data_IF_595798586669
#
_entry.id   IF_595798586669
#
_cell.length_a   1.000
_cell.length_b   1.000
_cell.length_c   1.000
_cell.angle_alpha   90.00
_cell.angle_beta   90.00
_cell.angle_gamma   90.00
#
_symmetry.space_group_name_H-M   'P 1'
#
loop_
_entity.id
_entity.type
_entity.pdbx_description
1 polymer ?
#
# COMPACT_ATOMS: atom_id res chain seq x y z
N UNK A 1 -9.45 -28.37 -8.20
CA UNK A 1 -8.48 -28.28 -7.77
C UNK A 1 -9.19 -27.32 -6.70
N UNK A 2 -9.44 -27.51 -4.97
CA UNK A 2 -9.47 -26.67 -4.34
C UNK A 2 -8.65 -25.29 -4.33
N UNK A 3 -9.40 -24.52 -4.45
CA UNK A 3 -9.04 -22.99 -4.22
C UNK A 3 -8.38 -23.29 -2.62
N UNK A 4 -6.98 -22.57 -2.37
CA UNK A 4 -6.60 -22.28 -0.88
C UNK A 4 -7.15 -20.92 -0.67
N UNK A 5 -8.12 -20.70 0.29
CA UNK A 5 -8.26 -19.11 0.71
C UNK A 5 -7.22 -19.25 1.84
N UNK A 6 -6.09 -18.87 1.49
CA UNK A 6 -4.87 -18.15 2.63
C UNK A 6 -4.43 -16.50 2.07
N UNK A 7 -6.10 -15.90 2.04
CA UNK A 7 -6.14 -14.80 2.04
C UNK A 7 -6.10 -14.50 3.49
N UNK A 8 -5.70 -13.47 4.16
CA UNK A 8 -6.56 -12.71 5.36
C UNK A 8 -7.64 -12.09 5.69
N UNK A 9 -9.03 -12.50 5.77
CA UNK A 9 -10.08 -12.47 5.32
C UNK A 9 -10.52 -11.85 6.85
N UNK A 10 -10.40 -10.56 7.30
CA UNK A 10 -10.79 -10.14 8.71
C UNK A 10 -12.46 -10.20 8.21
N UNK A 11 -13.07 -10.85 8.83
CA UNK A 11 -14.35 -10.76 9.20
C UNK A 11 -14.99 -10.21 10.02
N UNK A 12 -15.88 -8.89 9.58
CA UNK A 12 -17.21 -8.33 9.95
C UNK A 12 -17.17 -8.32 11.02
N UNK A 13 -17.11 -6.68 11.71
CA UNK A 13 -18.21 -6.30 12.67
C UNK A 13 -19.53 -5.65 12.02
N UNK A 14 -20.60 -6.07 12.06
CA UNK A 14 -21.86 -5.03 11.39
C UNK A 14 -21.82 -3.87 10.81
N UNK A 15 -21.68 -3.92 9.10
CA UNK A 15 -21.77 -2.69 8.05
C UNK A 15 -22.49 -2.97 6.88
N UNK A 16 -23.76 -2.57 7.17
CA UNK A 16 -24.74 -3.21 5.86
C UNK A 16 -24.50 -1.95 4.62
N UNK A 17 -23.53 -2.86 3.35
CA UNK A 17 -23.42 -2.38 2.03
C UNK A 17 -22.24 -2.91 1.33
N UNK A 18 -21.88 -4.31 1.60
CA UNK A 18 -21.10 -4.53 0.67
C UNK A 18 -21.73 -4.84 -1.19
N UNK A 19 -21.28 -4.02 -1.69
CA UNK A 19 -21.61 -4.72 -2.81
C UNK A 19 -20.42 -6.01 -3.62
N UNK A 20 -21.10 -6.71 -4.18
CA UNK A 20 -20.47 -8.12 -4.36
C UNK A 20 -19.02 -7.51 -5.73
N UNK A 21 -18.01 -7.66 -5.40
CA UNK A 21 -17.28 -6.68 -6.44
C UNK A 21 -17.52 -7.63 -7.93
N UNK A 22 -17.14 -6.42 -9.02
CA UNK A 22 -17.02 -6.99 -10.09
C UNK A 22 -16.82 -8.54 -10.40
N UNK A 23 -17.04 -9.08 -11.53
CA UNK A 23 -16.03 -10.82 -11.49
C UNK A 23 -14.95 -10.10 -12.15
N UNK A 24 -14.05 -11.15 -12.81
CA UNK A 24 -12.78 -11.25 -12.65
C UNK A 24 -12.53 -9.71 -14.38
N UNK A 25 -11.52 -8.82 -13.93
CA UNK A 25 -11.56 -8.08 -15.30
C UNK A 25 -10.40 -8.04 -15.71
N UNK A 26 -9.90 -8.22 -16.78
CA UNK A 26 -8.22 -8.16 -17.99
C UNK A 26 -7.88 -6.87 -18.13
N UNK A 27 -8.68 -5.59 -18.01
CA UNK A 27 -8.26 -4.41 -18.58
C UNK A 27 -9.20 -3.37 -18.27
N UNK A 28 -8.89 -2.20 -18.21
CA UNK A 28 -9.71 -0.77 -17.97
C UNK A 28 -8.79 -0.20 -16.63
N UNK A 29 -9.74 0.44 -16.07
CA UNK A 29 -9.09 1.25 -14.98
C UNK A 29 -10.42 1.38 -13.74
N UNK A 30 -10.02 0.90 -12.22
CA UNK A 30 -10.91 0.78 -11.48
C UNK A 30 -10.49 2.54 -10.70
N UNK A 31 -11.78 2.83 -10.33
CA UNK A 31 -11.27 3.86 -9.59
C UNK A 31 -11.94 3.78 -7.92
N UNK A 32 -11.28 4.67 -7.39
CA UNK A 32 -11.38 4.25 -6.18
C UNK A 32 -12.13 5.37 -5.66
N UNK A 33 -13.19 4.72 -4.40
CA UNK A 33 -14.15 5.82 -3.44
C UNK A 33 -13.46 7.18 -3.26
N UNK A 34 -14.23 7.76 -3.32
CA UNK A 34 -13.46 9.45 -3.02
C UNK A 34 -12.79 10.24 -3.59
N UNK A 35 -12.49 8.87 -4.89
CA UNK A 35 -11.60 9.75 -5.95
C UNK A 35 -9.87 9.66 -5.43
N UNK A 36 -9.53 8.67 -4.22
CA UNK A 36 -8.33 8.68 -4.00
C UNK A 36 -7.20 8.45 -4.93
N UNK A 37 -7.76 7.35 -5.73
CA UNK A 37 -6.93 7.17 -6.81
C UNK A 37 -7.19 6.37 -7.96
N UNK A 38 -6.85 6.21 -9.44
CA UNK A 38 -7.40 5.24 -10.50
C UNK A 38 -5.80 4.53 -10.62
N UNK A 39 -6.37 2.97 -10.79
CA UNK A 39 -5.30 1.79 -10.97
C UNK A 39 -5.58 1.12 -12.44
N UNK A 40 -4.96 0.81 -13.49
CA UNK A 40 -4.87 0.35 -14.45
C UNK A 40 -4.88 -0.98 -14.11
N UNK A 41 -5.91 -1.99 -14.61
CA UNK A 41 -5.90 -3.48 -14.16
C UNK A 41 -5.12 -4.08 -15.39
N UNK A 42 -4.93 -3.71 -16.25
CA UNK A 42 -3.95 -4.10 -17.08
C UNK A 42 -2.61 -4.15 -16.93
N UNK A 43 -2.23 -3.29 -15.90
CA UNK A 43 -1.11 -3.04 -15.28
C UNK A 43 0.05 -4.52 -15.34
N UNK A 44 1.07 -4.08 -15.66
CA UNK A 44 2.38 -5.40 -15.68
C UNK A 44 2.79 -6.01 -14.09
N UNK A 45 2.59 -5.24 -13.35
CA UNK A 45 2.40 -6.01 -11.93
C UNK A 45 1.39 -7.41 -11.94
N UNK A 46 0.13 -7.63 -12.69
CA UNK A 46 -0.71 -8.37 -12.06
C UNK A 46 -0.65 -9.68 -13.82
N UNK A 47 -0.92 -10.91 -12.85
CA UNK A 47 -0.86 -12.08 -13.99
C UNK A 47 -2.22 -12.49 -14.72
N UNK A 48 -2.90 -11.87 -15.83
CA UNK A 48 -3.77 -12.50 -16.08
C UNK A 48 -5.26 -11.35 -15.88
N UNK A 49 -6.51 -11.70 -15.67
CA UNK A 49 -7.72 -11.18 -14.49
C UNK A 49 -7.33 -10.58 -13.34
N UNK A 50 -8.08 -9.81 -13.10
CA UNK A 50 -8.02 -9.35 -11.39
C UNK A 50 -9.21 -9.82 -10.90
N UNK A 51 -9.25 -10.26 -9.37
CA UNK A 51 -10.86 -9.90 -9.10
C UNK A 51 -10.69 -9.14 -7.57
N UNK A 52 -11.64 -8.74 -7.52
CA UNK A 52 -11.37 -7.11 -6.48
C UNK A 52 -12.78 -7.28 -5.27
N UNK A 53 -12.13 -7.22 -4.59
CA UNK A 53 -13.10 -6.68 -2.76
C UNK A 53 -12.55 -5.36 -2.68
N UNK A 54 -13.58 -4.32 -2.26
CA UNK A 54 -13.43 -2.83 -1.90
C UNK A 54 -13.92 -2.98 -0.22
N UNK A 55 -13.47 -2.15 0.26
CA UNK A 55 -13.98 -1.73 1.59
C UNK A 55 -13.46 -0.41 2.31
N UNK A 56 -14.89 0.34 2.48
CA UNK A 56 -14.39 2.06 2.50
C UNK A 56 -15.09 2.62 3.87
N UNK A 57 -14.89 3.36 4.44
CA UNK A 57 -14.90 4.61 5.25
C UNK A 57 -14.72 6.18 5.16
N UNK A 58 -15.37 6.73 5.86
CA UNK A 58 -14.87 8.48 6.03
C UNK A 58 -13.45 8.18 6.29
N UNK A 59 -12.76 7.63 6.82
CA UNK A 59 -11.15 7.46 6.93
C UNK A 59 -10.40 6.71 5.89
N UNK A 60 -10.78 6.55 5.40
CA UNK A 60 -9.87 5.22 4.13
C UNK A 60 -10.78 4.30 3.26
N UNK A 61 -9.98 3.57 2.89
CA UNK A 61 -10.40 2.06 2.27
C UNK A 61 -9.51 1.08 2.05
N UNK A 62 -10.00 -0.20 1.60
CA UNK A 62 -8.78 -0.92 1.07
C UNK A 62 -9.66 -1.88 -0.07
N UNK A 63 -8.41 -2.11 -1.41
CA UNK A 63 -9.03 -2.80 -2.12
C UNK A 63 -7.52 -4.10 -2.02
N UNK A 64 -8.56 -4.90 -2.00
CA UNK A 64 -8.01 -6.55 -1.68
C UNK A 64 -8.37 -6.81 -3.38
N UNK A 65 -7.29 -7.59 -4.13
CA UNK A 65 -7.02 -7.89 -5.59
C UNK A 65 -6.43 -9.17 -5.52
N UNK A 66 -6.80 -10.04 -6.61
CA UNK A 66 -6.23 -11.69 -6.47
C UNK A 66 -6.20 -11.58 -8.37
N UNK A 67 -5.21 -11.76 -8.33
CA UNK A 67 -4.70 -12.39 -9.87
C UNK A 67 -5.28 -13.40 -10.60
N UNK A 68 -5.08 -14.02 -11.41
CA UNK A 68 -5.77 -15.11 -12.18
C UNK A 68 -4.70 -16.53 -11.77
N UNK A 69 -2.99 -15.70 -11.56
CA UNK A 69 -2.22 -16.97 -10.67
C UNK A 69 -2.37 -17.20 -9.38
N UNK A 70 -3.57 -16.41 -8.15
CA UNK A 70 -3.52 -16.32 -6.78
C UNK A 70 -2.72 -15.33 -6.26
N UNK A 71 -2.57 -14.82 -6.61
CA UNK A 71 -1.44 -13.89 -5.98
C UNK A 71 -2.44 -13.03 -5.51
N UNK A 72 -1.51 -12.50 -4.02
CA UNK A 72 -2.50 -11.44 -3.17
C UNK A 72 -2.36 -10.10 -3.35
N UNK A 73 -2.76 -9.12 -3.64
CA UNK A 73 -2.86 -7.61 -3.66
C UNK A 73 -3.30 -7.22 -2.74
N UNK A 74 -3.06 -6.01 -1.65
CA UNK A 74 -3.96 -5.32 -1.29
C UNK A 74 -3.21 -3.60 -1.20
N UNK A 75 -3.81 -2.23 -1.47
CA UNK A 75 -4.01 -1.18 -1.42
C UNK A 75 -4.75 -0.73 -0.38
N UNK A 76 -4.05 -0.25 1.19
CA UNK A 76 -4.77 0.61 1.83
C UNK A 76 -4.72 2.28 1.40
N UNK A 77 -5.37 3.26 1.28
CA UNK A 77 -5.86 4.41 1.44
C UNK A 77 -6.23 4.91 2.47
N UNK A 78 -4.97 5.69 3.14
CA UNK A 78 -5.32 6.54 4.60
C UNK A 78 -5.49 7.64 4.66
N UNK A 79 -6.84 8.48 4.87
CA UNK A 79 -6.71 9.84 5.43
C UNK A 79 -5.86 10.43 6.38
N UNK A 80 -5.01 11.14 5.95
CA UNK A 80 -4.04 11.58 6.76
C UNK A 80 -4.98 12.33 8.61
N UNK A 81 -4.39 12.47 9.38
CA UNK A 81 -5.23 12.95 10.58
C UNK A 81 -6.29 12.66 10.73
N UNK A 82 -7.09 11.41 9.89
CA UNK A 82 -8.42 10.76 10.73
C UNK A 82 -8.53 9.16 10.59
N UNK A 83 -7.35 8.61 9.99
CA UNK A 83 -7.13 7.08 10.13
C UNK A 83 -5.67 7.15 11.47
N UNK A 84 -6.46 6.22 12.18
CA UNK A 84 -5.28 6.32 13.58
C UNK A 84 -3.56 5.74 13.35
N UNK A 85 -3.76 4.91 12.18
CA UNK A 85 -2.61 4.70 12.40
C UNK A 85 -1.55 5.81 11.01
N UNK A 86 -2.85 6.55 10.70
CA UNK A 86 -2.09 7.76 9.67
C UNK A 86 -2.13 9.12 10.84
N UNK A 87 -2.15 9.65 11.37
CA UNK A 87 -1.97 10.22 12.54
C UNK A 87 -0.74 11.13 12.60
N UNK A 88 0.06 11.94 12.43
CA UNK A 88 1.17 12.53 12.09
C UNK A 88 1.10 14.44 12.10
N UNK A 89 2.51 14.74 13.02
CA UNK A 89 2.72 16.21 12.72
C UNK A 89 2.41 17.22 11.33
N UNK A 90 1.64 18.08 11.74
CA UNK A 90 1.22 18.85 10.48
C UNK A 90 2.45 19.05 10.15
N UNK A 91 3.77 19.07 9.96
CA UNK A 91 5.30 20.09 9.53
C UNK A 91 6.05 18.71 8.85
N UNK A 92 5.66 16.99 9.47
CA UNK A 92 6.12 16.18 8.94
C UNK A 92 6.02 16.30 7.74
N UNK A 93 7.80 16.21 7.15
CA UNK A 93 7.72 15.44 5.70
C UNK A 93 7.38 14.08 4.90
N UNK A 94 7.10 14.33 3.65
CA UNK A 94 6.66 12.85 3.75
C UNK A 94 7.18 11.58 3.76
N UNK A 95 8.47 12.08 3.29
CA UNK A 95 9.35 10.83 4.08
C UNK A 95 9.07 10.19 5.53
N UNK A 96 9.07 11.45 6.53
CA UNK A 96 8.54 11.20 8.11
C UNK A 96 7.18 10.48 8.40
N UNK A 97 6.37 10.70 7.38
CA UNK A 97 5.00 10.58 7.24
C UNK A 97 5.24 8.80 7.24
N UNK A 98 5.12 8.70 5.75
CA UNK A 98 5.84 7.22 5.17
C UNK A 98 6.60 6.23 6.34
N UNK A 99 7.34 6.25 6.75
CA UNK A 99 7.63 5.90 7.84
C UNK A 99 7.12 5.45 9.44
N UNK A 100 6.51 6.57 9.91
CA UNK A 100 5.93 6.46 10.35
C UNK A 100 4.51 5.69 10.37
N UNK A 101 3.71 5.56 9.60
CA UNK A 101 2.91 5.36 8.88
C UNK A 101 3.06 3.51 8.66
N UNK A 102 4.30 3.55 7.83
CA UNK A 102 4.46 2.02 8.08
C UNK A 102 4.72 1.73 9.15
N UNK A 103 5.86 2.16 10.08
CA UNK A 103 5.50 1.91 11.67
C UNK A 103 4.07 1.17 12.57
N UNK A 104 3.48 2.11 12.45
CA UNK A 104 2.01 2.35 12.76
C UNK A 104 1.31 1.27 12.69
N UNK A 105 1.36 1.07 11.02
CA UNK A 105 0.18 -0.70 10.24
C UNK A 105 0.86 -1.62 10.51
N UNK A 106 2.34 -1.43 10.43
CA UNK A 106 3.22 -2.97 10.47
C UNK A 106 2.25 -3.10 12.36
N UNK A 107 2.57 -2.64 13.64
CA UNK A 107 2.13 -2.36 15.04
C UNK A 107 0.89 -2.92 15.33
N UNK A 108 -0.33 -2.09 14.45
CA UNK A 108 -1.25 -1.87 14.41
C UNK A 108 -2.32 -3.00 13.89
N UNK A 109 -2.21 -2.75 12.86
CA UNK A 109 -2.85 -3.58 11.37
C UNK A 109 -2.16 -4.70 11.38
N UNK A 110 -1.41 -5.02 10.95
CA UNK A 110 -0.28 -6.64 11.01
C UNK A 110 -0.36 -7.33 12.10
N UNK A 111 -0.03 -6.44 13.02
CA UNK A 111 0.17 -7.74 14.74
C UNK A 111 -0.83 -7.86 15.39
N UNK A 112 -2.51 -7.16 15.18
CA UNK A 112 -3.14 -7.54 15.52
C UNK A 112 -4.42 -8.34 14.50
N UNK A 113 -3.72 -8.41 13.64
CA UNK A 113 -4.94 -8.99 12.63
C UNK A 113 -4.85 -10.65 12.94
N UNK A 114 -6.52 -10.97 13.14
CA UNK A 114 -6.79 -12.24 13.18
C UNK A 114 -5.54 -13.52 12.45
N UNK A 115 -5.20 -14.59 12.73
CA UNK A 115 -4.64 -15.24 12.53
C UNK A 115 -2.92 -15.09 11.79
N UNK A 116 -2.25 -14.18 12.58
CA UNK A 116 -1.10 -13.92 13.05
C UNK A 116 -0.76 -14.25 14.04
N UNK A 117 0.67 -14.92 14.47
CA UNK A 117 1.38 -15.59 15.48
C UNK A 117 2.07 -13.97 15.82
N UNK A 118 2.79 -14.03 14.59
CA UNK A 118 4.17 -13.34 15.09
C UNK A 118 4.78 -12.48 13.76
N UNK A 119 5.14 -11.72 13.78
CA UNK A 119 5.54 -10.38 12.49
C UNK A 119 6.94 -9.56 13.46
N UNK A 120 7.62 -9.83 11.99
CA UNK A 120 9.13 -9.24 11.92
C UNK A 120 9.65 -8.92 10.58
N UNK A 121 9.77 -7.24 11.04
CA UNK A 121 10.48 -6.63 10.05
C UNK A 121 11.85 -7.04 9.57
N UNK A 122 11.93 -7.64 7.92
CA UNK A 122 13.78 -8.11 7.87
C UNK A 122 13.82 -6.88 7.03
N UNK A 123 13.61 -5.63 6.70
CA UNK A 123 13.79 -4.79 5.47
C UNK A 123 13.28 -3.83 5.43
N UNK A 124 13.70 -2.64 5.84
CA UNK A 124 13.27 -1.23 5.52
C UNK A 124 14.00 -0.19 5.12
N UNK A 125 13.63 0.56 3.60
CA UNK A 125 14.49 1.41 3.07
C UNK A 125 13.48 2.50 2.46
N UNK A 126 13.93 3.48 2.19
CA UNK A 126 13.81 4.47 1.29
C UNK A 126 13.87 3.77 -0.57
N UNK A 127 12.93 3.88 -1.18
CA UNK A 127 13.15 3.96 -2.28
C UNK A 127 12.49 4.72 -3.48
N UNK A 128 13.48 5.42 -4.65
CA UNK A 128 12.42 5.94 -5.89
C UNK A 128 11.89 4.76 -6.62
N UNK A 129 10.60 5.17 -7.14
CA UNK A 129 9.62 4.52 -7.50
C UNK A 129 9.36 5.35 -8.97
N UNK A 130 10.17 6.06 -9.50
CA UNK A 130 9.86 6.82 -10.50
C UNK A 130 8.10 8.05 -10.11
N UNK A 131 7.86 7.91 -9.21
CA UNK A 131 6.63 8.30 -9.23
C UNK A 131 7.06 9.64 -7.50
N UNK A 132 8.51 9.26 -7.20
CA UNK A 132 9.01 10.24 -5.92
C UNK A 132 9.26 8.81 -5.22
N UNK A 133 9.48 9.38 -3.66
CA UNK A 133 9.98 8.47 -2.67
C UNK A 133 9.06 7.67 -2.20
N UNK A 134 9.41 6.34 -1.89
CA UNK A 134 8.12 5.67 -0.94
C UNK A 134 9.39 4.63 0.03
N UNK A 135 8.31 4.71 1.55
CA UNK A 135 9.04 3.60 2.28
C UNK A 135 8.65 2.38 2.04
N UNK A 136 9.64 1.27 1.72
CA UNK A 136 9.43 -0.08 0.98
C UNK A 136 10.43 -0.64 2.30
N UNK A 137 8.79 -1.98 2.59
CA UNK A 137 9.64 -2.77 3.93
C UNK A 137 9.16 -4.44 3.68
N UNK A 138 10.39 -5.35 4.33
CA UNK A 138 9.30 -6.83 3.83
C UNK A 138 9.33 -6.90 5.49
N UNK A 139 8.37 -8.03 5.72
CA UNK A 139 7.77 -8.19 6.79
C UNK A 139 7.85 -9.67 7.05
N UNK A 140 8.38 -10.75 7.83
CA UNK A 140 8.18 -12.17 7.65
C UNK A 140 7.08 -12.37 8.65
N UNK A 141 6.03 -12.71 8.06
CA UNK A 141 4.64 -13.23 9.04
C UNK A 141 4.29 -14.30 9.24
N UNK A 142 4.14 -15.10 10.94
CA UNK A 142 4.43 -16.37 10.60
C UNK A 142 3.01 -16.29 11.06
N UNK A 143 1.50 -17.43 10.47
CA UNK A 143 0.51 -17.82 10.73
C UNK A 143 0.31 -18.92 11.91
N UNK A 144 -0.60 -18.75 12.33
CA UNK A 144 -1.26 -19.47 13.16
C UNK A 144 -1.53 -20.29 12.33
N UNK A 145 -1.68 -21.77 13.07
CA UNK A 145 -2.44 -22.84 12.44
C UNK A 145 -4.03 -22.92 12.21
N UNK A 146 -4.47 -22.49 12.71
CA UNK A 146 -5.89 -21.64 12.98
C UNK A 146 -6.59 -21.09 11.70
N UNK A 147 -4.92 -20.34 11.27
CA UNK A 147 -6.07 -19.78 10.04
C UNK A 147 -5.43 -20.00 9.08
N UNK A 148 -4.84 -21.68 8.91
CA UNK A 148 -4.40 -22.24 7.60
C UNK A 148 -5.26 -23.04 7.32
N UNK A 149 -5.47 -23.72 6.02
CA UNK A 149 -5.66 -25.03 5.51
C UNK A 149 -5.78 -26.24 6.95
N UNK A 150 -6.89 -27.37 6.78
CA UNK A 150 -6.89 -28.17 7.75
C UNK A 150 -5.58 -29.28 7.95
N UNK A 151 -4.46 -29.16 8.80
CA UNK A 151 -3.72 -30.12 8.41
C UNK A 151 -2.43 -29.39 7.97
N UNK A 152 -2.19 -28.15 7.71
CA UNK A 152 -1.04 -27.34 7.72
C UNK A 152 -0.30 -26.98 9.31
N UNK A 153 0.54 -26.80 9.35
CA UNK A 153 1.50 -26.45 10.62
C UNK A 153 1.75 -24.82 10.31
N UNK A 154 2.31 -24.11 11.57
CA UNK A 154 3.01 -22.20 11.38
C UNK A 154 3.68 -22.45 10.13
N UNK A 155 3.31 -21.72 9.41
CA UNK A 155 3.78 -21.33 7.84
C UNK A 155 4.24 -19.55 8.03
N UNK A 156 5.16 -19.43 8.02
CA UNK A 156 5.90 -17.94 7.70
C UNK A 156 5.71 -17.61 6.17
N UNK A 157 5.45 -16.43 5.67
CA UNK A 157 4.78 -15.72 4.68
C UNK A 157 5.62 -14.25 4.42
N UNK A 158 6.32 -13.94 3.12
CA UNK A 158 7.23 -12.54 3.52
C UNK A 158 5.95 -11.81 2.44
N UNK A 159 5.99 -10.61 3.58
CA UNK A 159 5.01 -9.48 2.95
C UNK A 159 6.11 -8.55 2.71
N UNK A 160 5.82 -7.97 1.22
CA UNK A 160 6.29 -6.50 0.91
C UNK A 160 5.47 -5.58 1.14
N UNK A 161 5.73 -4.72 1.52
CA UNK A 161 4.85 -3.38 1.71
C UNK A 161 5.72 -2.17 1.14
N UNK A 162 4.77 -1.08 0.55
CA UNK A 162 5.30 -0.07 -0.14
C UNK A 162 4.61 1.65 0.26
N UNK A 163 4.84 2.05 1.27
CA UNK A 163 4.24 3.57 1.65
C UNK A 163 4.24 4.66 0.93
N UNK A 164 3.67 5.38 0.76
CA UNK A 164 3.88 6.07 -0.04
C UNK A 164 2.85 7.56 0.18
N UNK A 165 3.21 8.58 0.52
CA UNK A 165 2.32 9.49 0.85
C UNK A 165 1.89 10.71 -0.33
N UNK A 166 0.48 11.16 -1.14
CA UNK A 166 0.42 12.37 -1.75
C UNK A 166 -1.13 13.30 -1.30
N UNK A 167 -1.25 14.27 -1.66
CA UNK A 167 -2.67 14.97 -1.19
C UNK A 167 -2.67 14.61 0.57
N UNK A 168 -3.56 14.20 0.73
CA UNK A 168 -4.22 14.17 1.87
C UNK A 168 -4.61 12.58 2.18
N UNK A 169 -3.63 11.63 1.79
CA UNK A 169 -3.75 10.16 1.27
C UNK A 169 -2.68 9.94 2.32
N UNK A 170 -2.33 8.81 3.04
CA UNK A 170 -1.67 7.65 2.78
C UNK A 170 -1.99 6.31 2.24
N UNK A 171 -0.58 5.93 1.20
CA UNK A 171 -1.30 4.92 0.58
C UNK A 171 -0.25 3.60 1.11
N UNK A 172 -0.89 2.69 1.68
CA UNK A 172 -0.18 1.25 1.82
C UNK A 172 -0.39 0.04 0.42
N UNK A 173 0.78 -0.17 -0.09
CA UNK A 173 0.59 -1.20 -1.07
C UNK A 173 1.29 -2.54 -0.28
N UNK A 174 0.63 -3.59 -0.73
CA UNK A 174 1.10 -5.08 -0.07
C UNK A 174 0.94 -6.27 -0.50
N UNK A 175 1.91 -6.73 -0.89
CA UNK A 175 1.65 -8.31 -1.94
C UNK A 175 2.53 -9.22 -0.85
N UNK A 176 2.07 -10.54 -1.12
CA UNK A 176 2.40 -11.66 -0.97
C UNK A 176 3.43 -12.60 -1.32
N UNK A 177 4.67 -13.14 -1.06
CA UNK A 177 5.25 -13.62 -1.34
C UNK A 177 5.48 -14.98 -0.46
N UNK A 178 6.05 -16.34 -1.13
CA UNK A 178 6.08 -17.60 -0.53
C UNK A 178 7.60 -17.66 -0.09
N UNK A 179 8.65 -16.82 -0.47
CA UNK A 179 9.72 -16.81 -0.32
C UNK A 179 10.62 -15.57 -0.11
N UNK A 180 11.89 -15.49 0.61
CA UNK A 180 12.17 -13.99 0.62
C UNK A 180 12.95 -13.71 -0.43
N UNK A 181 12.01 -12.61 -0.83
CA UNK A 181 12.36 -12.15 -2.65
C UNK A 181 12.52 -10.80 -2.86
N UNK A 182 13.10 -9.84 -1.51
CA UNK A 182 13.10 -8.65 -1.39
C UNK A 182 12.87 -7.74 -2.81
N UNK A 183 13.76 -7.81 -3.58
CA UNK A 183 14.32 -6.96 -5.26
C UNK A 183 12.78 -7.40 -5.68
N UNK A 184 12.62 -8.64 -5.89
CA UNK A 184 11.16 -8.82 -6.52
C UNK A 184 10.00 -7.99 -6.13
N UNK A 185 9.82 -7.87 -4.78
CA UNK A 185 9.04 -7.83 -4.06
C UNK A 185 8.87 -5.78 -4.43
N UNK A 186 10.49 -5.46 -4.16
CA UNK A 186 10.30 -4.10 -4.14
C UNK A 186 9.78 -3.23 -5.80
N UNK A 187 10.66 -4.67 -7.31
CA UNK A 187 10.11 -4.13 -8.53
C UNK A 187 8.85 -4.36 -8.44
N UNK A 188 8.15 -5.06 -7.87
CA UNK A 188 6.67 -5.51 -8.38
C UNK A 188 5.79 -4.40 -8.04
N UNK A 189 5.64 -3.84 -6.34
CA UNK A 189 5.42 -2.60 -5.60
C UNK A 189 5.28 -1.52 -6.41
N UNK A 190 6.92 -1.01 -6.67
CA UNK A 190 7.12 0.17 -7.21
C UNK A 190 6.44 0.40 -9.00
N UNK A 191 6.36 -1.27 -9.42
CA UNK A 191 5.81 -1.54 -11.31
C UNK A 191 3.90 -0.90 -10.57
N UNK A 192 3.37 -1.39 -9.88
CA UNK A 192 2.04 -1.22 -8.80
C UNK A 192 1.75 0.29 -9.01
N UNK A 193 3.00 0.91 -8.18
CA UNK A 193 2.76 2.51 -7.72
C UNK A 193 2.66 3.37 -9.06
N UNK A 194 3.88 2.76 -10.03
CA UNK A 194 3.66 3.64 -11.45
C UNK A 194 2.34 3.39 -12.16
N UNK A 195 1.56 2.65 -12.56
CA UNK A 195 0.25 2.02 -12.71
C UNK A 195 -0.83 2.77 -12.01
N UNK A 196 -0.50 3.36 -10.46
CA UNK A 196 -1.87 4.43 -9.99
C UNK A 196 -1.68 5.51 -10.25
N UNK A 197 -2.77 6.17 -10.78
CA UNK A 197 -3.00 7.44 -10.71
C UNK A 197 -3.52 7.92 -9.55
N UNK A 198 -2.84 8.67 -8.73
CA UNK A 198 -3.49 9.77 -7.47
C UNK A 198 -3.19 11.14 -8.09
N UNK A 199 -4.90 11.38 -7.88
CA UNK A 199 -4.76 12.80 -8.09
C UNK A 199 -4.90 13.80 -7.11
N UNK A 200 -3.94 14.80 -6.91
CA UNK A 200 -3.73 15.97 -5.92
C UNK A 200 -2.39 16.17 -6.34
N UNK A 201 -2.22 17.63 -5.71
CA UNK A 201 -0.82 18.39 -5.63
C UNK A 201 0.02 18.03 -4.42
N UNK A 202 1.32 18.10 -4.73
CA UNK A 202 1.94 17.81 -3.46
C UNK A 202 1.56 18.77 -2.16
N UNK A 203 1.34 18.18 -0.96
CA UNK A 203 1.30 18.65 0.43
C UNK A 203 1.71 20.12 0.52
N UNK A 204 0.86 21.15 0.69
CA UNK A 204 0.91 22.69 1.09
C UNK A 204 2.37 22.88 1.64
N UNK A 205 2.53 22.16 2.43
CA UNK A 205 4.39 22.66 2.80
C UNK A 205 5.40 22.22 1.90
N UNK A 206 5.11 20.85 1.45
CA UNK A 206 6.08 20.76 0.34
C UNK A 206 6.06 21.30 -0.94
N UNK A 207 5.03 21.94 -1.12
CA UNK A 207 4.65 22.79 -2.52
C UNK A 207 5.49 23.94 -2.46
N UNK A 208 5.59 24.68 -1.31
CA UNK A 208 6.66 26.04 -0.60
C UNK A 208 7.38 25.90 -0.74
N UNK A 209 8.36 24.55 0.06
CA UNK A 209 9.83 24.14 0.18
C UNK A 209 9.74 24.27 -1.51
N UNK A 210 9.54 23.60 -2.42
CA UNK A 210 10.00 23.09 -3.50
C UNK A 210 9.80 24.51 -4.10
N UNK A 211 8.69 25.40 -4.02
CA UNK A 211 8.73 26.61 -4.87
C UNK A 211 9.68 27.74 -3.99
N UNK A 212 10.43 27.69 -2.76
CA UNK A 212 11.98 28.55 -2.00
C UNK A 212 13.04 27.84 -2.86
N UNK A 213 12.89 26.39 -3.08
CA UNK A 213 14.01 25.61 -3.66
C UNK A 213 14.90 26.05 -4.91
N UNK A 214 13.58 25.98 -5.91
CA UNK A 214 13.30 26.66 -7.40
C UNK A 214 13.52 28.49 -7.71
N UNK A 215 12.90 28.77 -6.32
CA UNK A 215 13.33 30.46 -6.47
C UNK A 215 15.00 30.66 -6.61
N UNK A 216 15.66 29.61 -5.56
CA UNK A 216 17.07 29.78 -5.40
C UNK A 216 18.20 29.36 -6.64
N UNK A 217 17.49 28.63 -7.37
CA UNK A 217 18.26 28.16 -8.29
C UNK A 217 18.05 29.14 -9.63
N UNK A 218 17.18 30.34 -9.44
CA UNK A 218 17.32 31.19 -9.87
C UNK A 218 17.93 32.91 -9.95
N UNK A 219 18.67 32.57 -8.99
CA UNK A 219 19.20 33.92 -8.17
C UNK A 219 20.96 33.67 -8.42
N UNK A 220 21.19 32.88 -9.24
CA UNK A 220 23.05 32.35 -9.47
C UNK A 220 23.45 32.73 -10.82
N UNK A 221 22.95 34.14 -11.21
CA UNK A 221 23.73 35.25 -12.36
C UNK A 221 24.06 35.49 -12.04
N UNK A 222 25.54 35.89 -12.82
CA UNK A 222 26.66 36.25 -12.65
C UNK A 222 27.00 37.69 -12.29
N UNK A 223 26.65 38.65 -11.55
CA UNK A 223 27.18 39.81 -11.73
C UNK A 223 28.27 39.96 -12.04
N UNK A 224 28.31 40.77 -13.51
CA UNK A 224 29.35 41.50 -13.79
C UNK A 224 29.78 42.03 -14.90
N UNK A 225 30.40 43.19 -14.65
CA UNK A 225 30.42 44.88 -15.16
C UNK A 225 29.26 45.24 -15.79
#
# INVERSE_FOLDING_TARGET
MQRSLTGLVLATLFLTGCAIGPGPQKSGMYHAPARAYSLALDSGAFRGAVTMTEQCDAKGGTLNLWDETGRFFRIDYLKLNKHPVAEVPNFASERTIDELVQNNYLREVVSAAEGINHSEVRLSEFVDTGRGDAMFSVASIEMKPEALPYGVESKSYFYGFLVFTKGDFVYVLQHRFDAYQPDKMKNLLSALRQDMLVPGMLRHNESALKEAQSGEQQSSGPDGC
#
